data_IF_132153670328
#
_entry.id   IF_132153670328
#
_cell.length_a   1.000
_cell.length_b   1.000
_cell.length_c   1.000
_cell.angle_alpha   90.00
_cell.angle_beta   90.00
_cell.angle_gamma   90.00
#
_symmetry.space_group_name_H-M   'P 1'
#
loop_
_entity.id
_entity.type
_entity.pdbx_description
1 polymer ?
#
# COMPACT_ATOMS: atom_id res chain seq x y z
N UNK A 1 -14.33 -24.07 -59.51
CA UNK A 1 -14.32 -24.29 -57.82
C UNK A 1 -13.29 -22.79 -57.54
N UNK A 2 -13.83 -22.09 -56.94
CA UNK A 2 -13.40 -20.46 -56.49
C UNK A 2 -12.37 -20.96 -55.16
N UNK A 3 -11.12 -20.26 -55.30
CA UNK A 3 -9.71 -20.98 -53.94
C UNK A 3 -10.29 -19.40 -53.25
N UNK A 4 -10.95 -19.69 -52.09
CA UNK A 4 -10.56 -18.83 -50.78
C UNK A 4 -9.27 -18.59 -49.91
N UNK A 5 -8.69 -17.32 -50.42
CA UNK A 5 -7.46 -16.53 -50.35
C UNK A 5 -7.60 -16.88 -49.26
N UNK A 6 -7.26 -17.12 -48.09
CA UNK A 6 -7.38 -17.54 -46.82
C UNK A 6 -6.08 -16.66 -45.98
N UNK A 7 -5.50 -15.84 -46.72
CA UNK A 7 -4.45 -14.65 -46.45
C UNK A 7 -5.22 -13.11 -45.79
N UNK A 8 -6.29 -12.91 -46.43
CA UNK A 8 -6.82 -11.75 -45.61
C UNK A 8 -7.26 -12.14 -44.15
N UNK A 9 -8.02 -13.41 -44.25
CA UNK A 9 -8.65 -13.71 -42.54
C UNK A 9 -7.48 -13.68 -41.79
N UNK A 10 -5.89 -14.22 -42.10
CA UNK A 10 -4.74 -13.88 -41.37
C UNK A 10 -4.47 -13.10 -40.48
N UNK A 11 -4.34 -12.05 -41.56
CA UNK A 11 -4.09 -10.22 -41.60
C UNK A 11 -4.75 -9.98 -40.73
N UNK A 12 -6.34 -9.93 -40.74
CA UNK A 12 -7.13 -9.32 -39.60
C UNK A 12 -7.06 -10.17 -38.29
N UNK A 13 -6.82 -11.25 -38.10
CA UNK A 13 -6.54 -11.96 -36.94
C UNK A 13 -5.57 -11.92 -36.31
N UNK A 14 -4.18 -11.19 -36.87
CA UNK A 14 -2.71 -10.24 -36.24
C UNK A 14 -3.29 -9.16 -36.12
N UNK A 15 -3.98 -8.46 -36.73
CA UNK A 15 -4.04 -7.18 -36.66
C UNK A 15 -5.28 -6.68 -35.10
N UNK A 16 -6.05 -7.91 -34.97
CA UNK A 16 -6.68 -7.75 -33.80
C UNK A 16 -5.84 -8.31 -32.47
N UNK A 17 -5.06 -9.48 -32.90
CA UNK A 17 -3.95 -10.00 -31.67
C UNK A 17 -2.92 -8.64 -31.32
N UNK A 18 -2.61 -8.01 -32.40
CA UNK A 18 -1.90 -6.95 -32.01
C UNK A 18 -2.65 -5.89 -30.77
N UNK A 19 -3.83 -5.27 -31.15
CA UNK A 19 -4.64 -4.60 -30.51
C UNK A 19 -5.09 -5.02 -28.94
N UNK A 20 -5.15 -6.51 -28.82
CA UNK A 20 -4.81 -6.80 -27.85
C UNK A 20 -3.43 -6.83 -26.37
N UNK A 21 -2.27 -6.34 -27.17
CA UNK A 21 -1.20 -6.40 -26.96
C UNK A 21 -1.07 -4.99 -26.00
N UNK A 22 -1.23 -3.99 -26.71
CA UNK A 22 -1.44 -2.01 -26.19
C UNK A 22 -2.43 -2.20 -25.92
N UNK A 23 -3.41 -3.33 -24.73
CA UNK A 23 -4.32 -2.72 -23.37
C UNK A 23 -2.91 -3.00 -22.29
N UNK A 24 -3.44 -2.13 -21.21
CA UNK A 24 -2.41 -2.25 -19.73
C UNK A 24 -3.04 -3.33 -19.50
N UNK A 25 -2.20 -4.55 -19.09
CA UNK A 25 -2.77 -5.33 -18.17
C UNK A 25 -2.37 -4.97 -17.21
N UNK A 26 -3.78 -4.02 -16.31
CA UNK A 26 -3.32 -3.53 -15.15
C UNK A 26 -3.94 -4.38 -14.37
N UNK A 27 -2.77 -4.25 -13.27
CA UNK A 27 -3.25 -5.52 -11.62
C UNK A 27 -4.91 -5.89 -11.38
N UNK A 28 -5.43 -6.42 -12.08
CA UNK A 28 -6.69 -6.27 -11.23
C UNK A 28 -6.64 -6.71 -9.75
N UNK A 29 -6.19 -5.76 -8.46
CA UNK A 29 -6.56 -5.52 -7.66
C UNK A 29 -7.83 -5.86 -7.92
N UNK A 30 -8.89 -6.00 -6.64
CA UNK A 30 -10.12 -5.60 -6.51
C UNK A 30 -10.58 -4.12 -6.50
N UNK A 31 -11.09 -3.44 -7.78
CA UNK A 31 -11.09 -2.34 -8.39
C UNK A 31 -12.47 -1.39 -7.37
N UNK A 32 -12.03 -0.73 -6.52
CA UNK A 32 -13.27 -0.28 -5.57
C UNK A 32 -13.93 0.83 -6.76
N UNK A 33 -15.08 0.76 -6.66
CA UNK A 33 -16.06 1.96 -7.65
C UNK A 33 -15.67 3.14 -7.46
N UNK A 34 -15.43 4.08 -8.96
CA UNK A 34 -15.73 5.31 -8.61
C UNK A 34 -16.54 6.11 -7.58
N UNK A 35 -16.29 6.77 -6.74
CA UNK A 35 -16.80 7.35 -5.66
C UNK A 35 -15.89 8.18 -4.73
N UNK A 36 -16.70 8.42 -3.59
CA UNK A 36 -16.34 8.85 -2.31
C UNK A 36 -16.77 7.73 -1.03
N UNK A 37 -15.61 7.46 -0.40
CA UNK A 37 -15.94 7.16 0.62
C UNK A 37 -15.22 7.47 1.90
N UNK A 38 -15.84 6.86 3.15
CA UNK A 38 -15.35 7.38 4.57
C UNK A 38 -14.10 5.86 4.44
N UNK A 39 -13.26 6.75 5.00
CA UNK A 39 -12.15 5.26 5.56
C UNK A 39 -11.88 5.56 6.66
N UNK A 40 -11.82 4.40 7.80
CA UNK A 40 -11.21 4.62 8.73
C UNK A 40 -9.22 3.94 8.79
N UNK A 41 -8.49 4.59 9.36
CA UNK A 41 -7.13 4.12 9.56
C UNK A 41 -6.57 4.39 11.12
N UNK A 42 -5.06 3.20 11.03
CA UNK A 42 -4.25 3.80 12.24
C UNK A 42 -3.14 4.23 12.01
N UNK A 43 -2.22 5.74 12.54
CA UNK A 43 -1.38 5.73 12.36
C UNK A 43 -0.40 4.63 13.15
N UNK A 44 0.54 4.19 12.51
CA UNK A 44 1.72 2.85 12.65
C UNK A 44 3.07 3.98 12.86
N UNK A 45 4.02 3.42 14.19
CA UNK A 45 5.40 3.89 14.04
C UNK A 45 5.91 3.04 12.96
N UNK A 46 7.32 3.73 12.11
CA UNK A 46 7.95 3.36 11.04
C UNK A 46 8.11 1.84 11.15
N UNK A 47 9.07 1.63 12.60
CA UNK A 47 9.41 0.14 12.25
C UNK A 47 8.35 -1.25 12.83
N UNK A 48 7.54 -0.69 13.17
CA UNK A 48 6.39 -2.07 13.02
C UNK A 48 4.64 -1.14 13.26
N UNK A 49 4.14 -2.10 13.47
CA UNK A 49 2.66 -2.19 13.00
C UNK A 49 1.80 -1.20 14.91
N UNK A 50 2.56 -1.09 15.67
CA UNK A 50 2.04 -0.57 17.00
C UNK A 50 1.34 1.25 16.72
N UNK A 51 0.44 1.12 16.94
CA UNK A 51 -0.10 2.83 17.08
C UNK A 51 1.47 3.56 17.48
N UNK A 52 1.31 4.76 16.21
CA UNK A 52 2.32 5.89 16.84
C UNK A 52 1.75 7.04 17.71
N UNK A 53 2.25 7.70 18.24
CA UNK A 53 1.63 8.95 19.07
C UNK A 53 1.04 9.95 18.28
N UNK A 54 1.92 10.15 16.87
CA UNK A 54 1.18 10.92 15.81
C UNK A 54 -0.15 10.62 15.75
N UNK A 55 -0.80 9.53 15.88
CA UNK A 55 -2.10 8.58 15.51
C UNK A 55 -3.53 9.63 16.24
N UNK A 56 -2.87 10.73 17.07
CA UNK A 56 -3.99 11.27 17.84
C UNK A 56 -4.45 12.47 16.86
N UNK A 57 -3.09 12.90 16.30
CA UNK A 57 -3.13 14.60 15.60
C UNK A 57 -3.68 14.16 14.62
N UNK A 58 -4.36 13.06 13.82
CA UNK A 58 -4.94 13.00 12.28
C UNK A 58 -6.32 12.38 12.47
N UNK A 59 -7.17 13.27 12.51
CA UNK A 59 -8.88 13.05 12.48
C UNK A 59 -9.49 11.81 11.43
N UNK A 60 -10.51 10.83 12.54
CA UNK A 60 -11.12 9.90 11.41
C UNK A 60 -12.67 10.15 11.68
N UNK A 61 -13.07 9.46 10.91
CA UNK A 61 -12.74 8.90 9.28
C UNK A 61 -11.96 9.94 8.24
N UNK A 62 -11.15 9.74 7.23
CA UNK A 62 -10.87 10.07 6.44
C UNK A 62 -11.21 10.07 4.96
N UNK A 63 -11.63 10.99 3.83
CA UNK A 63 -12.15 10.46 2.94
C UNK A 63 -11.13 9.70 1.62
N UNK A 64 -11.88 8.91 1.01
CA UNK A 64 -10.97 7.94 0.06
C UNK A 64 -12.25 8.51 -1.43
N UNK A 65 -10.96 9.31 -2.07
CA UNK A 65 -12.19 9.61 -3.55
C UNK A 65 -11.29 8.75 -4.68
N UNK A 66 -12.05 8.13 -5.11
CA UNK A 66 -11.69 6.82 -6.03
C UNK A 66 -12.35 7.27 -7.64
N UNK A 67 -11.35 7.43 -8.69
CA UNK A 67 -11.93 8.09 -10.08
C UNK A 67 -11.14 7.43 -11.19
N UNK A 68 -11.67 6.75 -12.00
CA UNK A 68 -11.11 5.73 -12.91
C UNK A 68 -9.85 4.66 -12.64
N UNK A 69 -10.07 4.66 -11.00
CA UNK A 69 -9.11 3.20 -10.59
C UNK A 69 -8.27 4.21 -10.13
N UNK A 70 -7.79 5.47 -9.61
CA UNK A 70 -6.97 5.86 -8.96
C UNK A 70 -7.67 6.52 -8.09
N UNK A 71 -7.22 5.98 -6.81
CA UNK A 71 -7.17 6.43 -5.16
C UNK A 71 -6.32 7.66 -4.63
N UNK A 72 -7.31 8.64 -4.24
CA UNK A 72 -6.44 9.35 -3.18
C UNK A 72 -7.32 9.92 -2.21
N UNK A 73 -6.44 9.91 -0.97
CA UNK A 73 -7.14 10.03 0.56
C UNK A 73 -6.70 11.37 0.79
N UNK A 74 -8.11 11.85 1.22
CA UNK A 74 -7.71 13.41 2.15
C UNK A 74 -7.75 13.35 3.68
N UNK A 75 -6.77 13.16 3.76
CA UNK A 75 -6.50 13.48 5.60
C UNK A 75 -6.54 14.28 6.47
N UNK A 76 -7.44 15.05 7.35
CA UNK A 76 -7.30 16.29 8.30
C UNK A 76 -6.61 15.99 9.32
N UNK A 77 -6.26 16.56 9.66
CA UNK A 77 -5.56 16.74 10.62
C UNK A 77 -5.79 18.04 11.94
N UNK A 78 -5.46 18.04 13.44
CA UNK A 78 -5.58 18.72 14.08
C UNK A 78 -3.70 19.23 14.32
N UNK A 79 -3.78 20.26 15.55
CA UNK A 79 -2.56 21.06 15.88
C UNK A 79 -1.55 21.15 14.11
N UNK A 80 -2.45 21.30 13.18
CA UNK A 80 -1.37 21.87 11.45
C UNK A 80 -0.42 22.62 11.90
N UNK A 81 -0.56 23.48 12.56
CA UNK A 81 0.82 24.28 13.25
C UNK A 81 1.91 23.38 13.16
N UNK A 82 1.78 22.58 14.49
CA UNK A 82 2.91 21.55 14.59
C UNK A 82 3.41 20.65 13.18
N UNK A 83 2.81 20.21 12.79
CA UNK A 83 3.53 19.64 11.92
C UNK A 83 3.53 20.20 10.38
N UNK A 84 4.82 21.09 9.86
CA UNK A 84 5.64 21.94 9.41
C UNK A 84 5.86 20.98 7.80
N UNK A 85 6.12 20.35 7.83
CA UNK A 85 6.07 19.43 6.39
C UNK A 85 5.32 18.18 6.51
N UNK A 86 5.14 17.51 5.59
CA UNK A 86 4.33 16.56 5.36
C UNK A 86 4.35 16.00 3.80
N UNK A 87 5.03 14.70 3.72
CA UNK A 87 5.58 14.39 2.45
C UNK A 87 4.95 12.94 2.55
N UNK A 88 4.45 12.99 1.29
CA UNK A 88 3.55 11.61 0.76
C UNK A 88 4.58 10.79 -0.54
N UNK A 89 4.53 9.83 -0.57
CA UNK A 89 5.13 8.82 -1.91
C UNK A 89 4.55 9.30 -3.01
N UNK A 90 5.16 9.92 -4.08
CA UNK A 90 4.47 10.13 -5.10
C UNK A 90 6.02 9.27 -6.51
N UNK A 91 5.62 8.90 -7.64
CA UNK A 91 6.16 8.45 -8.41
C UNK A 91 8.04 7.79 -7.80
N UNK A 92 7.64 6.81 -6.53
CA UNK A 92 9.10 6.66 -5.84
C UNK A 92 9.67 7.48 -4.99
N UNK A 93 9.50 8.93 -5.38
CA UNK A 93 9.94 10.18 -4.21
C UNK A 93 9.26 10.16 -3.12
N UNK A 94 9.55 11.00 -2.71
CA UNK A 94 8.47 11.77 -1.26
C UNK A 94 8.42 12.96 -1.09
N UNK A 95 7.14 13.67 -1.80
CA UNK A 95 6.79 15.02 -2.13
C UNK A 95 5.78 15.78 -1.23
N UNK A 96 5.71 16.88 -1.05
CA UNK A 96 4.90 17.65 -0.37
C UNK A 96 3.85 17.19 -1.01
N UNK A 97 3.04 17.05 0.01
CA UNK A 97 1.45 16.31 0.14
C UNK A 97 0.32 17.92 -0.16
N UNK A 98 -0.62 17.75 -1.41
CA UNK A 98 -1.53 19.44 -1.44
C UNK A 98 -2.61 19.34 -0.05
N UNK A 99 -2.17 20.46 0.26
CA UNK A 99 -3.33 21.46 1.10
C UNK A 99 -4.75 21.63 0.07
N UNK A 100 -5.70 20.94 1.06
CA UNK A 100 -7.04 20.72 -0.08
C UNK A 100 -8.17 21.65 0.94
N UNK A 101 -7.56 21.74 2.00
CA UNK A 101 -8.63 22.96 3.24
C UNK A 101 -8.07 23.04 4.44
N UNK A 102 -7.78 24.08 5.07
CA UNK A 102 -7.32 25.09 5.82
C UNK A 102 -8.27 25.80 6.63
N UNK A 103 -8.37 25.19 8.71
CA UNK A 103 -9.02 26.21 8.93
C UNK A 103 -7.82 26.92 10.42
N UNK A 104 -7.36 28.05 9.58
CA UNK A 104 -6.13 28.49 10.79
C UNK A 104 -6.79 28.97 12.75
N UNK A 105 -8.18 29.07 12.58
CA UNK A 105 -8.98 29.33 13.99
C UNK A 105 -9.32 27.87 14.74
N UNK A 106 -9.51 27.10 14.28
CA UNK A 106 -9.10 25.86 14.81
C UNK A 106 -7.84 24.71 14.93
N UNK A 107 -6.96 25.67 14.48
CA UNK A 107 -5.54 25.07 13.93
C UNK A 107 -5.95 23.59 12.96
N UNK A 108 -6.58 23.55 12.33
CA UNK A 108 -6.57 22.04 11.21
C UNK A 108 -6.31 22.12 9.95
N UNK A 109 -6.37 21.32 9.32
CA UNK A 109 -5.86 21.58 7.96
C UNK A 109 -5.79 19.96 7.16
N UNK A 110 -6.77 20.08 5.76
CA UNK A 110 -6.64 18.18 5.48
C UNK A 110 -5.88 18.21 3.84
N UNK A 111 -5.25 17.15 3.91
CA UNK A 111 -4.15 17.57 3.11
C UNK A 111 -4.15 15.83 2.16
N UNK A 112 -4.04 16.13 0.53
CA UNK A 112 -4.54 15.20 -0.38
C UNK A 112 -3.41 14.85 -0.48
N UNK A 113 -3.04 13.26 -0.74
CA UNK A 113 -2.41 12.13 -1.09
C UNK A 113 -2.89 11.35 -2.24
N UNK A 114 -1.94 10.35 -2.94
CA UNK A 114 -2.41 9.35 -3.87
C UNK A 114 -2.09 8.08 -3.19
N UNK A 115 -2.81 6.77 -3.05
CA UNK A 115 -2.84 5.69 -2.52
C UNK A 115 -2.78 4.84 -4.01
N UNK A 116 -2.00 3.62 -3.66
CA UNK A 116 -1.75 2.71 -4.36
C UNK A 116 -2.40 1.23 -4.17
N UNK A 117 -2.55 1.05 -2.72
CA UNK A 117 -2.76 0.19 -2.00
C UNK A 117 -3.37 -0.28 -0.72
N UNK A 118 -4.45 -0.45 -0.56
CA UNK A 118 -4.94 -0.27 0.87
C UNK A 118 -4.76 -1.41 1.79
N UNK A 119 -4.13 -2.19 1.24
CA UNK A 119 -3.91 -3.11 1.85
C UNK A 119 -2.82 -3.32 2.42
N UNK A 120 -1.64 -2.80 2.12
CA UNK A 120 -0.55 -2.46 3.08
C UNK A 120 -0.20 -0.74 3.72
N UNK A 121 0.58 -0.66 4.86
CA UNK A 121 0.41 0.29 5.35
C UNK A 121 1.22 1.45 4.32
N UNK A 122 1.15 2.40 4.24
CA UNK A 122 1.76 3.77 3.58
C UNK A 122 2.36 4.65 4.74
N UNK A 123 4.13 4.63 3.56
CA UNK A 123 4.57 5.16 4.85
C UNK A 123 4.96 6.66 4.34
N UNK A 124 4.99 7.95 5.06
CA UNK A 124 5.04 9.05 4.99
C UNK A 124 6.14 9.76 5.91
N UNK A 125 6.75 11.10 5.46
CA UNK A 125 7.70 11.68 6.11
C UNK A 125 6.89 12.85 6.23
N UNK A 126 7.03 13.41 8.20
CA UNK A 126 6.55 14.61 8.72
C UNK A 126 8.11 15.06 8.96
N UNK A 127 7.54 16.66 8.89
CA UNK A 127 8.33 17.00 10.38
C UNK A 127 7.73 18.15 11.76
N UNK A 128 8.35 17.88 12.59
CA UNK A 128 7.11 18.19 13.53
C UNK A 128 8.05 19.23 14.37
N UNK A 129 7.39 20.58 14.79
CA UNK A 129 8.34 21.70 15.38
C UNK A 129 6.95 21.89 16.31
N UNK A 130 7.89 22.11 17.50
CA UNK A 130 6.68 22.53 18.73
C UNK A 130 7.62 23.59 19.57
N UNK A 131 7.47 24.94 18.77
CA UNK A 131 8.50 25.85 19.75
C UNK A 131 8.36 25.87 21.04
N UNK A 132 7.01 25.93 21.69
CA UNK A 132 6.91 26.17 22.99
C UNK A 132 7.44 25.30 24.04
N UNK A 133 7.96 24.01 23.55
CA UNK A 133 8.24 22.52 23.93
C UNK A 133 9.60 22.18 23.39
N UNK A 134 10.47 23.30 22.86
CA UNK A 134 12.06 23.21 22.03
C UNK A 134 12.16 21.95 21.01
N UNK A 135 11.02 21.61 20.42
CA UNK A 135 10.87 19.90 19.77
C UNK A 135 10.72 20.24 18.24
N UNK A 136 12.07 19.30 17.91
CA UNK A 136 12.06 19.74 16.32
C UNK A 136 12.38 18.29 16.30
N UNK A 137 11.74 17.70 15.41
CA UNK A 137 12.46 16.06 15.11
C UNK A 137 11.39 15.48 13.44
N UNK A 138 11.85 15.00 13.14
CA UNK A 138 11.20 14.09 11.46
C UNK A 138 10.81 12.50 12.06
N UNK A 139 10.36 12.23 11.46
CA UNK A 139 9.61 11.03 11.66
C UNK A 139 9.15 10.26 10.30
N UNK A 140 9.17 8.99 10.23
CA UNK A 140 8.38 8.15 9.18
C UNK A 140 7.35 7.62 9.83
N UNK A 141 6.32 7.91 9.76
CA UNK A 141 4.90 7.57 10.06
C UNK A 141 4.08 6.33 8.89
N UNK A 142 3.39 5.50 9.37
CA UNK A 142 2.82 4.48 8.29
C UNK A 142 1.43 4.73 9.08
N UNK A 143 1.06 5.01 7.41
CA UNK A 143 -0.83 4.92 7.48
C UNK A 143 -1.25 3.66 7.43
N UNK A 144 -1.75 2.61 8.05
CA UNK A 144 -2.57 1.40 7.87
C UNK A 144 -3.89 1.73 8.00
N UNK A 145 -4.33 1.64 6.78
CA UNK A 145 -6.07 1.81 5.93
C UNK A 145 -7.02 0.35 6.49
N UNK A 146 -7.85 0.79 6.89
CA UNK A 146 -8.96 -0.15 6.93
C UNK A 146 -9.79 -0.40 5.32
N UNK A 147 -9.31 -1.34 5.01
CA UNK A 147 -10.27 -1.61 3.67
C UNK A 147 -11.45 -1.70 3.74
N UNK A 148 -12.48 -1.58 5.13
CA UNK A 148 -13.86 -1.79 5.14
C UNK A 148 -14.03 -0.62 5.01
N UNK A 149 -14.12 0.51 3.87
CA UNK A 149 -14.60 1.53 3.13
C UNK A 149 -16.03 1.93 3.27
N UNK A 150 -17.10 2.52 3.52
CA UNK A 150 -18.29 3.19 3.28
C UNK A 150 -18.20 4.43 2.92
N UNK A 151 -19.60 4.08 1.55
CA UNK A 151 -19.68 4.85 0.78
C UNK A 151 -20.53 6.26 1.49
N UNK A 152 -20.31 7.52 1.08
CA UNK A 152 -20.56 9.20 1.36
C UNK A 152 -21.40 9.10 0.04
N UNK A 153 -22.61 9.05 1.01
CA UNK A 153 -24.36 9.66 0.02
C UNK A 153 -24.93 8.97 -0.71
N UNK A 154 -25.36 7.92 -0.59
CA UNK A 154 -26.68 7.16 -1.24
C UNK A 154 -26.41 5.61 -1.07
N UNK A 155 -27.53 5.20 -0.33
CA UNK A 155 -27.66 3.89 -1.01
C UNK A 155 -27.62 3.29 -2.09
N UNK A 156 -26.81 2.14 -2.19
CA UNK A 156 -26.33 1.53 -3.61
C UNK A 156 -25.40 0.13 -3.26
N UNK A 157 -26.02 -0.79 -2.86
CA UNK A 157 -25.05 -1.72 -2.03
C UNK A 157 -23.55 -1.87 -2.80
N UNK A 158 -22.32 -1.56 -2.21
CA UNK A 158 -21.15 -3.25 -2.49
C UNK A 158 -20.53 -2.57 -1.10
N UNK A 159 -20.68 -3.08 0.18
CA UNK A 159 -19.86 -3.31 1.20
C UNK A 159 -19.12 -4.42 0.43
N UNK A 160 -17.76 -3.49 0.14
CA UNK A 160 -16.38 -4.89 0.26
C UNK A 160 -16.22 -4.96 1.25
N UNK A 161 -16.92 -6.36 1.63
CA UNK A 161 -16.62 -7.22 2.93
C UNK A 161 -15.27 -7.85 2.24
N UNK A 162 -14.45 -7.90 2.45
CA UNK A 162 -12.84 -8.38 2.02
C UNK A 162 -12.85 -9.74 3.60
N UNK A 163 -13.72 -10.27 3.39
CA UNK A 163 -13.71 -11.79 4.48
C UNK A 163 -12.43 -12.63 4.67
N UNK A 164 -11.40 -11.74 5.50
CA UNK A 164 -10.11 -12.99 5.90
C UNK A 164 -10.39 -14.07 7.02
N UNK A 165 -11.46 -14.90 6.63
CA UNK A 165 -11.64 -15.49 7.68
C UNK A 165 -10.74 -16.52 7.87
N UNK A 166 -9.79 -16.29 8.84
CA UNK A 166 -9.37 -17.39 10.13
C UNK A 166 -9.87 -17.58 11.81
N UNK A 167 -10.89 -18.13 11.80
CA UNK A 167 -11.14 -18.54 13.26
C UNK A 167 -9.93 -19.03 14.16
N UNK A 168 -9.49 -18.90 14.48
CA UNK A 168 -8.72 -19.64 15.85
C UNK A 168 -9.56 -18.49 17.42
N UNK A 169 -10.71 -18.78 17.90
CA UNK A 169 -11.11 -18.87 19.22
C UNK A 169 -9.74 -19.86 20.13
N UNK A 170 -9.37 -19.34 20.88
CA UNK A 170 -8.55 -19.82 22.62
C UNK A 170 -8.82 -18.73 23.59
N UNK A 171 -9.73 -18.11 23.91
CA UNK A 171 -10.44 -17.43 25.04
C UNK A 171 -9.62 -18.57 26.42
N UNK A 172 -8.99 -17.31 27.28
CA UNK A 172 -9.21 -17.53 28.80
C UNK A 172 -8.76 -16.79 29.29
N UNK A 173 -9.65 -16.26 30.76
CA UNK A 173 -9.45 -15.11 31.53
C UNK A 173 -8.38 -14.69 32.52
N UNK A 174 -8.25 -13.26 32.74
CA UNK A 174 -7.75 -12.71 33.93
C UNK A 174 -6.65 -12.86 34.62
N UNK A 175 -6.18 -12.33 35.19
CA UNK A 175 -5.63 -11.90 36.80
C UNK A 175 -4.73 -10.57 36.87
N UNK A 176 -5.65 -9.68 37.21
CA UNK A 176 -5.15 -8.73 37.92
C UNK A 176 -4.19 -8.92 39.71
N UNK A 177 -3.08 -8.44 39.71
CA UNK A 177 -2.49 -8.18 40.73
C UNK A 177 -2.05 -6.86 41.24
N UNK A 178 -2.13 -5.86 41.53
CA UNK A 178 -1.98 -4.71 42.70
C UNK A 178 -0.97 -4.96 43.82
N UNK A 179 0.27 -4.42 43.40
CA UNK A 179 1.11 -4.39 45.00
C UNK A 179 2.05 -2.77 44.55
N UNK A 180 1.66 -1.82 45.47
CA UNK A 180 1.82 -0.93 45.48
C UNK A 180 3.68 -1.29 46.58
N UNK A 181 4.54 -0.87 47.00
CA UNK A 181 5.16 0.81 47.33
C UNK A 181 6.34 0.68 46.82
N UNK A 182 7.04 2.01 47.15
CA UNK A 182 8.08 2.92 47.76
C UNK A 182 9.48 2.29 47.37
N UNK A 183 10.18 3.24 46.39
CA UNK A 183 11.36 4.60 47.32
C UNK A 183 12.72 3.70 48.09
N UNK A 184 13.32 4.29 46.71
CA UNK A 184 14.91 4.93 47.32
C UNK A 184 15.58 5.33 46.44
N UNK A 185 15.80 6.90 46.68
CA UNK A 185 16.85 7.42 46.05
C UNK A 185 18.69 6.82 46.63
N UNK A 186 19.47 7.39 45.79
CA UNK A 186 20.44 7.83 45.83
C UNK A 186 21.56 7.49 45.27
N UNK A 187 21.76 8.92 44.30
CA UNK A 187 22.98 9.61 43.95
C UNK A 187 24.83 8.24 43.39
N UNK A 188 25.30 9.62 42.36
CA UNK A 188 26.74 9.63 42.20
C UNK A 188 27.09 8.54 41.83
N UNK A 189 28.24 8.91 40.57
CA UNK A 189 28.81 9.85 39.80
C UNK A 189 29.83 9.42 38.92
N UNK A 190 30.14 10.05 37.99
CA UNK A 190 31.05 9.84 37.16
C UNK A 190 31.84 8.56 36.93
N UNK A 191 32.79 8.23 35.43
CA UNK A 191 33.84 9.06 35.00
C UNK A 191 34.26 8.13 33.46
N UNK A 192 34.57 9.03 32.42
CA UNK A 192 35.32 8.75 31.21
C UNK A 192 35.98 7.86 30.77
N UNK A 193 35.49 7.48 29.61
CA UNK A 193 36.23 7.50 28.15
C UNK A 193 36.85 6.47 28.73
N UNK A 194 37.26 5.66 27.20
CA UNK A 194 38.33 4.96 26.05
C UNK A 194 38.84 3.84 25.36
N UNK A 195 38.09 3.60 24.36
CA UNK A 195 38.60 3.11 23.34
C UNK A 195 39.28 1.42 23.88
N UNK A 196 38.56 0.42 22.79
CA UNK A 196 39.17 -0.67 22.64
C UNK A 196 38.25 -1.26 21.44
N UNK A 197 39.12 -0.93 20.14
CA UNK A 197 38.73 -2.08 19.70
C UNK A 197 39.85 -2.66 18.10
N UNK A 198 40.34 -3.09 18.48
CA UNK A 198 41.69 -3.59 17.13
C UNK A 198 41.24 -4.78 15.84
N UNK A 199 41.01 -3.85 14.47
CA UNK A 199 41.41 -4.96 13.11
C UNK A 199 41.36 -6.18 13.33
N UNK A 200 40.70 -7.25 12.95
CA UNK A 200 41.04 -7.99 12.07
C UNK A 200 39.98 -8.69 10.59
N UNK A 201 39.85 -9.03 9.27
CA UNK A 201 39.89 -9.00 8.13
C UNK A 201 38.97 -10.50 8.30
N UNK A 202 38.04 -10.79 7.58
CA UNK A 202 38.44 -11.45 6.59
C UNK A 202 36.86 -11.50 5.93
N UNK A 203 36.38 -11.64 4.36
CA UNK A 203 35.87 -11.31 4.03
C UNK A 203 34.99 -13.19 3.56
N UNK A 204 33.47 -12.53 2.84
CA UNK A 204 32.66 -13.78 2.01
C UNK A 204 31.67 -12.88 0.96
N UNK A 205 31.98 -12.68 -0.15
CA UNK A 205 31.12 -12.85 -1.25
C UNK A 205 29.87 -13.71 -1.18
N UNK A 206 28.69 -12.97 -0.87
CA UNK A 206 27.44 -13.45 -1.33
C UNK A 206 26.38 -12.68 -2.03
N UNK A 207 25.91 -13.88 -2.46
CA UNK A 207 25.00 -13.37 -3.78
C UNK A 207 23.74 -12.16 -3.93
N UNK A 208 23.75 -11.11 -4.74
CA UNK A 208 22.37 -11.02 -4.58
C UNK A 208 21.38 -11.81 -5.49
N UNK A 209 20.79 -12.22 -4.92
CA UNK A 209 19.69 -13.21 -5.25
C UNK A 209 18.44 -12.34 -5.87
N UNK A 210 18.62 -11.74 -6.89
CA UNK A 210 17.38 -11.17 -8.05
C UNK A 210 16.14 -12.10 -7.65
N UNK A 211 14.93 -11.22 -7.05
CA UNK A 211 13.92 -12.16 -6.70
C UNK A 211 13.27 -12.66 -8.16
N UNK A 212 13.42 -14.37 -8.43
CA UNK A 212 12.68 -14.62 -9.55
C UNK A 212 11.05 -14.00 -9.65
N UNK A 213 10.80 -13.63 -10.90
CA UNK A 213 9.67 -13.34 -10.77
C UNK A 213 8.96 -14.32 -11.51
N UNK A 214 8.72 -15.56 -10.60
CA UNK A 214 7.39 -16.77 -10.72
C UNK A 214 6.14 -16.46 -10.98
N UNK A 215 5.86 -15.30 -11.39
CA UNK A 215 4.53 -15.01 -12.16
C UNK A 215 4.18 -16.40 -13.19
N UNK A 216 3.55 -17.63 -12.09
CA UNK A 216 2.90 -18.26 -12.77
C UNK A 216 1.66 -18.07 -13.38
N UNK A 217 1.75 -16.88 -14.62
CA UNK A 217 0.54 -16.49 -15.06
C UNK A 217 -0.40 -17.75 -16.09
N UNK A 218 -1.02 -18.74 -15.78
CA UNK A 218 -1.76 -19.56 -16.41
C UNK A 218 -1.06 -19.78 -17.74
N UNK A 219 0.27 -19.86 -18.36
CA UNK A 219 1.59 -20.49 -19.71
C UNK A 219 0.18 -22.05 -19.92
N UNK A 220 0.00 -22.51 -19.01
CA UNK A 220 -0.89 -24.00 -19.27
C UNK A 220 -2.22 -23.49 -19.98
N UNK A 221 -2.57 -22.57 -20.10
CA UNK A 221 -3.64 -22.14 -20.67
C UNK A 221 -3.41 -21.57 -22.72
N UNK A 222 -2.10 -21.14 -22.06
CA UNK A 222 -1.44 -21.13 -23.61
C UNK A 222 -1.04 -22.24 -24.71
N UNK A 223 -0.52 -22.85 -23.75
CA UNK A 223 0.02 -23.75 -24.34
C UNK A 223 -1.29 -25.18 -24.47
N UNK A 224 -1.99 -25.02 -24.02
CA UNK A 224 -3.21 -26.22 -24.04
C UNK A 224 -3.92 -25.28 -25.82
N UNK A 225 -4.13 -24.02 -25.69
CA UNK A 225 -4.84 -23.10 -26.93
C UNK A 225 -3.55 -23.46 -28.29
N UNK A 226 -2.10 -23.65 -28.11
CA UNK A 226 -1.66 -24.08 -29.25
C UNK A 226 -1.54 -25.50 -29.37
N UNK A 227 -1.83 -26.41 -28.63
CA UNK A 227 -1.88 -27.78 -28.84
C UNK A 227 -3.11 -27.96 -29.82
N UNK A 228 -4.35 -27.63 -28.95
CA UNK A 228 -5.83 -27.56 -29.65
C UNK A 228 -5.50 -26.70 -31.29
N UNK A 229 -5.04 -25.52 -31.84
CA UNK A 229 -4.98 -25.24 -32.90
C UNK A 229 -3.26 -25.86 -33.64
N UNK A 230 -2.58 -26.76 -33.18
CA UNK A 230 -1.31 -27.72 -33.93
C UNK A 230 -2.36 -29.00 -34.41
N UNK A 231 -3.50 -29.23 -33.87
CA UNK A 231 -4.67 -30.65 -34.18
C UNK A 231 -5.02 -30.13 -35.04
N UNK A 232 -5.78 -29.39 -35.27
CA UNK A 232 -7.03 -28.82 -35.92
C UNK A 232 -6.28 -28.41 -37.28
N UNK A 233 -5.00 -27.72 -37.66
CA UNK A 233 -4.41 -27.59 -38.78
C UNK A 233 -3.89 -28.63 -39.29
N UNK A 234 -3.30 -29.82 -38.99
CA UNK A 234 -2.73 -31.00 -39.23
C UNK A 234 -4.29 -31.97 -39.52
N UNK A 235 -4.93 -31.96 -38.91
CA UNK A 235 -6.50 -32.28 -39.51
C UNK A 235 -6.71 -31.66 -40.54
N UNK A 236 -6.89 -30.58 -41.09
CA UNK A 236 -7.43 -29.88 -42.00
C UNK A 236 -6.33 -30.28 -43.31
N UNK A 237 -5.32 -30.18 -43.29
CA UNK A 237 -4.29 -30.48 -44.37
C UNK A 237 -4.20 -31.65 -44.95
N UNK A 238 -4.61 -32.97 -43.97
CA UNK A 238 -3.98 -34.52 -44.21
C UNK A 238 -5.73 -34.35 -45.08
N UNK A 239 -7.20 -33.38 -44.92
CA UNK A 239 -8.04 -33.71 -45.91
C UNK A 239 -8.59 -32.61 -46.78
N UNK A 240 -7.38 -32.46 -47.43
CA UNK A 240 -7.19 -31.66 -48.32
C UNK A 240 -5.98 -32.43 -49.69
N UNK A 241 -5.90 -33.69 -49.53
CA UNK A 241 -4.83 -33.98 -50.89
C UNK A 241 -5.66 -35.41 -51.09
#
# INVERSE_FOLDING_TARGET
MRKISVLPAFIITFVCMLAFLVMPYGKVAAQLADGTYDINYVIQKAENDSASMANDYFEKPAKLIVKNGEMRVQIPMNHSAWITEFKAPENGNFVDAKVVSKDEAADKRTVEFKIDDLSKPLGVKIHVVVPSANYDHHYTIRFAFDANVKAVGGDNGAAATTKNNDQTKTGTQVKEEKTKVENKETTKEANKETNKDTKNENGKAEKTDNPKTGDEARIGLFAVLILISGVFLIRNVKFSK
#
